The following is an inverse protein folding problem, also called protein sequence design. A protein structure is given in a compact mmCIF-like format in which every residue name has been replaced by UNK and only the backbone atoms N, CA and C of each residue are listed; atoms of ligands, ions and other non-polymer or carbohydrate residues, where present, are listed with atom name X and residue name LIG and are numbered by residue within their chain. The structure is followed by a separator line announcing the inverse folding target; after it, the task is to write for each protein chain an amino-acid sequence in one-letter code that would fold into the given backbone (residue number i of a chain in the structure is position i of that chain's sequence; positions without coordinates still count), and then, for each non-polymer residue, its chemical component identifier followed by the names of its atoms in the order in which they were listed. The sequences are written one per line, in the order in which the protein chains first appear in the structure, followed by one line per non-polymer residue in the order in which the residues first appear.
data_IF_512248039778
#
_entry.id   IF_512248039778
#
_cell.length_a   1.000
_cell.length_b   1.000
_cell.length_c   1.000
_cell.angle_alpha   90.00
_cell.angle_beta   90.00
_cell.angle_gamma   90.00
#
_symmetry.space_group_name_H-M   'P 1'
#
loop_
_entity.id
_entity.type
_entity.pdbx_description
1 polymer ?
#
# COMPACT_ATOMS: atom_id res chain seq x y z
N UNK A 1 17.28 5.73 -28.85
CA UNK A 1 16.53 6.74 -28.35
C UNK A 1 15.56 6.58 -27.74
N UNK A 2 14.99 6.95 -26.38
CA UNK A 2 13.75 6.61 -26.05
C UNK A 2 13.29 7.43 -26.09
N UNK A 3 11.86 7.23 -26.84
CA UNK A 3 10.90 8.43 -27.70
C UNK A 3 10.08 8.44 -26.56
N UNK A 4 9.17 9.82 -26.48
CA UNK A 4 8.04 10.14 -25.41
C UNK A 4 7.07 8.88 -25.98
N UNK A 5 6.91 8.19 -27.05
CA UNK A 5 5.75 7.18 -27.42
C UNK A 5 6.40 5.45 -26.47
N UNK A 6 8.01 5.73 -26.42
CA UNK A 6 7.67 4.50 -25.48
C UNK A 6 7.93 5.07 -23.98
N UNK A 7 7.76 6.42 -23.61
CA UNK A 7 7.56 6.69 -22.21
C UNK A 7 5.78 6.52 -21.89
N UNK A 8 4.78 6.80 -22.74
CA UNK A 8 3.79 6.39 -23.51
C UNK A 8 3.28 4.88 -23.18
N UNK A 9 3.97 4.14 -23.59
CA UNK A 9 4.02 2.64 -23.61
C UNK A 9 4.47 2.03 -22.28
N UNK A 10 5.24 2.85 -21.62
CA UNK A 10 6.23 2.54 -20.30
C UNK A 10 4.77 2.71 -19.38
N UNK A 11 4.02 3.34 -19.52
CA UNK A 11 2.96 4.08 -18.31
C UNK A 11 2.03 2.84 -18.60
N UNK A 12 2.31 2.58 -17.27
CA UNK A 12 0.69 1.39 -16.70
C UNK A 12 -0.39 2.34 -17.63
N UNK A 13 -1.21 1.61 -18.14
CA UNK A 13 -2.44 2.31 -18.98
C UNK A 13 -2.92 3.55 -18.59
N UNK A 14 -2.45 4.61 -18.64
CA UNK A 14 -2.71 5.63 -18.09
C UNK A 14 -4.02 5.76 -17.90
N UNK A 15 -5.03 6.42 -17.59
CA UNK A 15 -6.48 6.45 -17.28
C UNK A 15 -7.00 6.50 -18.52
N UNK A 16 -6.49 6.99 -19.89
CA UNK A 16 -6.98 7.25 -20.79
C UNK A 16 -6.83 5.64 -21.72
N UNK A 17 -5.77 4.91 -21.31
CA UNK A 17 -6.05 3.44 -22.10
C UNK A 17 -6.33 2.32 -21.94
N UNK A 18 -6.21 1.90 -19.94
CA UNK A 18 -6.92 1.30 -19.60
C UNK A 18 -8.88 1.43 -19.62
N UNK A 19 -9.35 0.51 -20.18
CA UNK A 19 -11.03 0.76 -19.67
C UNK A 19 -11.24 0.19 -17.92
N UNK A 20 -11.16 1.25 -17.50
CA UNK A 20 -11.55 1.52 -16.18
C UNK A 20 -13.24 1.17 -16.45
N UNK A 21 -13.12 0.55 -14.91
CA UNK A 21 -15.33 0.48 -14.39
C UNK A 21 -15.47 1.93 -14.08
N UNK A 22 -16.62 2.70 -14.11
CA UNK A 22 -17.39 3.72 -13.72
C UNK A 22 -16.79 4.34 -12.52
N UNK A 23 -16.34 3.31 -11.26
CA UNK A 23 -16.15 3.31 -9.87
C UNK A 23 -15.03 3.58 -9.60
N UNK A 24 -14.15 3.07 -10.62
CA UNK A 24 -12.50 3.12 -10.83
C UNK A 24 -12.19 4.79 -11.35
N UNK A 25 -13.19 4.78 -11.99
CA UNK A 25 -12.76 6.19 -13.39
C UNK A 25 -13.42 7.08 -11.76
N UNK A 26 -14.04 7.33 -11.39
CA UNK A 26 -14.55 8.26 -10.29
C UNK A 26 -13.49 8.12 -9.20
N UNK A 27 -13.02 7.57 -8.58
CA UNK A 27 -11.69 7.53 -7.98
C UNK A 27 -10.39 8.30 -8.54
N UNK A 28 -10.06 7.35 -9.76
CA UNK A 28 -9.27 8.29 -10.18
C UNK A 28 -9.07 9.41 -10.54
N UNK A 29 -9.63 10.14 -10.92
CA UNK A 29 -10.41 11.26 -10.64
C UNK A 29 -10.20 12.04 -9.92
N UNK A 30 -10.85 11.83 -8.40
CA UNK A 30 -10.58 12.34 -6.78
C UNK A 30 -9.30 11.88 -6.60
N UNK A 31 -8.49 11.09 -6.83
CA UNK A 31 -6.80 10.48 -7.02
C UNK A 31 -6.02 11.92 -7.45
N UNK A 32 -6.37 12.68 -9.16
CA UNK A 32 -5.60 13.18 -10.00
C UNK A 32 -5.84 14.44 -9.55
N UNK A 33 -6.98 14.97 -8.63
CA UNK A 33 -7.55 16.04 -8.19
C UNK A 33 -7.53 16.81 -6.92
N UNK A 34 -6.94 15.32 -5.83
CA UNK A 34 -6.76 15.59 -4.63
C UNK A 34 -5.24 16.38 -4.10
N UNK A 35 -4.49 16.60 -5.07
CA UNK A 35 -3.09 17.61 -4.39
C UNK A 35 -2.88 17.11 -2.97
N UNK A 36 -2.69 15.86 -3.01
CA UNK A 36 -2.12 15.49 -1.46
C UNK A 36 -3.16 15.53 -0.44
N UNK A 37 -4.67 15.88 -0.41
CA UNK A 37 -5.24 15.67 0.32
C UNK A 37 -5.88 14.49 0.68
N UNK A 38 -6.72 14.12 1.94
CA UNK A 38 -7.23 13.06 2.11
C UNK A 38 -8.97 13.29 1.74
N UNK A 39 -9.41 14.15 2.36
CA UNK A 39 -10.95 14.78 2.44
C UNK A 39 -11.68 14.12 0.86
N UNK A 40 -11.22 14.35 -0.28
CA UNK A 40 -11.90 14.27 -1.54
C UNK A 40 -11.28 12.76 -1.99
N UNK A 41 -10.92 12.07 -1.16
CA UNK A 41 -10.66 10.84 -1.37
C UNK A 41 -11.55 9.68 -0.49
N UNK A 42 -11.64 10.00 0.86
CA UNK A 42 -12.55 9.76 1.54
C UNK A 42 -13.87 9.54 1.01
N UNK A 43 -14.29 11.02 0.73
CA UNK A 43 -15.46 10.95 -0.04
C UNK A 43 -16.08 10.55 -1.18
N UNK A 44 -14.95 9.96 -1.82
CA UNK A 44 -15.07 9.33 -3.13
C UNK A 44 -14.90 7.78 -2.45
N UNK A 45 -14.34 7.64 -1.36
CA UNK A 45 -14.75 5.85 -1.11
C UNK A 45 -16.18 6.09 -0.68
N UNK A 46 -16.56 6.34 -0.19
CA UNK A 46 -17.86 6.78 0.65
C UNK A 46 -19.06 6.42 -0.27
N UNK A 47 -18.84 6.62 -2.18
CA UNK A 47 -19.83 6.55 -2.70
C UNK A 47 -19.55 5.57 -3.29
N UNK A 48 -18.73 4.94 -3.32
CA UNK A 48 -18.19 3.50 -4.20
C UNK A 48 -18.51 2.28 -3.57
N UNK A 49 -19.16 1.26 -3.80
CA UNK A 49 -19.21 -0.16 -3.22
C UNK A 49 -17.79 -0.60 -3.27
N UNK A 50 -17.33 -0.92 -2.59
CA UNK A 50 -15.97 -1.25 -2.24
C UNK A 50 -15.73 -2.70 -3.43
N UNK A 51 -16.34 -3.58 -3.84
CA UNK A 51 -16.41 -4.69 -4.73
C UNK A 51 -16.16 -4.38 -6.36
N UNK A 52 -16.86 -2.99 -6.58
CA UNK A 52 -16.77 -3.09 -8.02
C UNK A 52 -15.00 -2.07 -7.96
N UNK A 53 -14.69 -1.46 -6.90
CA UNK A 53 -13.40 -0.09 -6.88
C UNK A 53 -12.22 -1.67 -7.57
N UNK A 54 -11.94 -2.79 -6.45
CA UNK A 54 -10.92 -3.38 -7.40
C UNK A 54 -11.30 -5.16 -7.37
N UNK A 55 -10.80 -6.33 -8.32
CA UNK A 55 -11.12 -7.70 -7.87
C UNK A 55 -10.05 -7.99 -6.88
N UNK A 56 -11.04 -8.95 -6.03
CA UNK A 56 -9.98 -9.64 -4.66
C UNK A 56 -8.55 -10.20 -5.08
N UNK A 57 -7.60 -10.62 -4.19
CA UNK A 57 -6.53 -11.21 -5.21
C UNK A 57 -6.71 -12.94 -5.11
N UNK A 58 -6.03 -13.38 -5.82
CA UNK A 58 -6.42 -14.82 -5.65
C UNK A 58 -7.62 -15.42 -6.50
N UNK A 59 -8.10 -14.54 -7.20
CA UNK A 59 -9.38 -15.12 -7.94
C UNK A 59 -9.34 -14.94 -9.85
N UNK A 60 -8.32 -14.76 -10.35
CA UNK A 60 -8.01 -14.98 -11.47
C UNK A 60 -7.94 -13.28 -12.02
N UNK A 61 -7.59 -12.46 -11.11
CA UNK A 61 -7.77 -11.12 -11.37
C UNK A 61 -6.50 -10.50 -10.71
N UNK A 62 -5.93 -10.80 -10.19
CA UNK A 62 -4.98 -10.10 -9.22
C UNK A 62 -3.89 -9.23 -10.16
N UNK A 63 -3.61 -9.54 -11.55
CA UNK A 63 -2.94 -8.32 -11.73
C UNK A 63 -3.86 -6.68 -12.05
N UNK A 64 -5.29 -6.83 -12.61
CA UNK A 64 -6.12 -5.91 -12.51
C UNK A 64 -5.85 -5.31 -11.30
N UNK A 65 -6.45 -5.57 -10.47
CA UNK A 65 -5.87 -5.22 -9.47
C UNK A 65 -4.65 -3.98 -8.74
N UNK A 66 -3.57 -4.62 -9.46
CA UNK A 66 -2.09 -4.48 -9.33
C UNK A 66 -1.69 -3.06 -10.25
N UNK A 67 -2.56 -3.27 -11.35
CA UNK A 67 -2.49 -1.91 -12.45
C UNK A 67 -3.26 -0.82 -11.68
N UNK A 68 -4.77 -0.70 -10.77
CA UNK A 68 -5.44 -0.10 -10.13
C UNK A 68 -4.75 0.35 -9.32
N UNK A 69 -3.98 -0.09 -8.33
CA UNK A 69 -3.13 0.30 -7.25
C UNK A 69 -2.08 1.31 -7.77
N UNK A 70 -1.38 1.14 -8.93
CA UNK A 70 -0.31 1.37 -9.31
C UNK A 70 -0.46 2.58 -10.45
N UNK A 71 -1.65 2.80 -10.75
CA UNK A 71 -2.71 3.75 -11.85
C UNK A 71 -2.96 4.85 -10.90
N UNK A 72 -3.35 4.24 -9.35
CA UNK A 72 -3.73 5.54 -8.35
C UNK A 72 -2.53 6.46 -7.75
N UNK A 73 -1.42 5.57 -7.86
CA UNK A 73 -0.27 5.91 -7.00
C UNK A 73 0.35 6.82 -8.43
N UNK A 74 0.56 6.50 -9.58
CA UNK A 74 0.56 7.86 -10.71
C UNK A 74 0.29 8.43 -10.60
N UNK A 75 -1.03 8.85 -10.63
CA UNK A 75 -1.99 10.03 -10.35
C UNK A 75 -1.67 10.86 -8.70
N UNK A 76 -1.66 10.05 -7.68
CA UNK A 76 -1.24 10.98 -6.58
C UNK A 76 -0.73 9.38 -5.65
N UNK A 77 0.45 9.57 -4.78
CA UNK A 77 0.72 8.99 -3.93
C UNK A 77 0.44 8.52 -2.42
N UNK A 78 -0.44 10.07 -2.04
CA UNK A 78 -1.00 9.97 -1.44
C UNK A 78 -2.78 9.36 -1.23
N UNK A 79 -3.18 9.44 -2.83
CA UNK A 79 -4.82 8.80 -2.94
C UNK A 79 -4.43 6.91 -2.73
N UNK A 80 -2.87 6.43 -3.37
CA UNK A 80 -2.89 5.59 -3.26
C UNK A 80 -2.83 4.78 -1.71
N UNK A 81 -1.73 5.62 -0.76
CA UNK A 81 -1.57 5.57 0.67
C UNK A 81 -3.64 5.52 1.33
N UNK A 82 -4.32 6.11 0.75
CA UNK A 82 -5.48 5.96 1.09
C UNK A 82 -6.33 4.48 0.95
N UNK A 83 -6.08 4.14 -0.56
CA UNK A 83 -6.88 2.94 -1.19
C UNK A 83 -6.77 1.91 -0.66
N UNK A 84 -5.17 1.38 -0.84
CA UNK A 84 -4.48 0.50 -0.79
C UNK A 84 -4.89 -0.24 0.68
N UNK A 85 -4.94 0.47 1.91
CA UNK A 85 -5.21 -0.02 3.26
C UNK A 85 -6.81 -0.33 2.87
N UNK A 86 -7.79 0.41 2.65
CA UNK A 86 -9.09 0.15 2.22
C UNK A 86 -9.47 -0.95 1.57
N UNK A 87 -8.75 -1.39 0.34
CA UNK A 87 -9.00 -2.80 -0.52
C UNK A 87 -8.49 -3.62 0.26
N UNK A 88 -7.61 -3.71 1.33
CA UNK A 88 -6.54 -4.74 1.61
C UNK A 88 -7.69 -5.29 3.10
N UNK A 89 -8.49 -4.30 3.82
CA UNK A 89 -9.37 -4.42 4.89
C UNK A 89 -10.48 -5.29 3.92
N UNK A 90 -11.07 -5.23 2.74
CA UNK A 90 -11.90 -5.58 1.82
C UNK A 90 -11.56 -7.00 1.88
N UNK A 91 -9.95 -6.87 1.67
CA UNK A 91 -9.84 -8.58 0.92
C UNK A 91 -9.68 -9.73 2.39
N UNK A 92 -9.37 -9.04 3.19
CA UNK A 92 -9.29 -9.64 4.45
C UNK A 92 -10.63 -10.40 4.98
N UNK A 93 -11.52 -9.38 4.73
CA UNK A 93 -13.31 -9.48 5.49
C UNK A 93 -13.80 -10.56 4.59
N UNK A 94 -13.47 -10.42 3.24
CA UNK A 94 -13.74 -11.70 2.37
C UNK A 94 -13.05 -13.10 2.45
N UNK A 95 -11.83 -13.01 2.94
CA UNK A 95 -11.16 -13.91 2.71
C UNK A 95 -11.22 -15.03 4.19
N UNK A 96 -12.16 -13.66 5.38
CA UNK A 96 -12.26 -14.54 6.69
C UNK A 96 -13.77 -15.40 6.33
N UNK A 97 -14.34 -15.03 5.32
CA UNK A 97 -15.82 -15.44 5.76
C UNK A 97 -16.79 -15.53 6.28
N UNK A 98 -16.32 -14.36 7.15
CA UNK A 98 -17.16 -14.35 8.86
C UNK A 98 -18.25 -13.54 8.67
N UNK A 99 -18.21 -12.17 7.32
CA UNK A 99 -19.43 -11.20 7.11
C UNK A 99 -19.38 -10.80 5.80
N UNK A 100 -20.49 -10.72 5.08
CA UNK A 100 -20.55 -9.61 3.85
C UNK A 100 -20.55 -8.64 4.07
N UNK A 101 -20.96 -7.86 5.07
CA UNK A 101 -20.66 -6.46 5.82
C UNK A 101 -19.80 -5.46 5.41
N UNK A 102 -18.25 -5.61 4.36
CA UNK A 102 -17.33 -5.02 3.91
C UNK A 102 -17.81 -4.84 2.51
N UNK A 103 -18.87 -5.40 1.91
CA UNK A 103 -19.46 -4.68 0.69
C UNK A 103 -20.09 -3.63 1.02
N UNK A 104 -20.54 -3.08 1.78
CA UNK A 104 -21.57 -1.53 1.85
C UNK A 104 -20.46 -0.46 1.77
N UNK A 105 -20.99 0.11 0.54
CA UNK A 105 -21.00 1.60 0.38
C UNK A 105 -21.29 2.37 1.86
N UNK A 106 -20.66 3.40 1.87
CA UNK A 106 -20.53 4.58 3.23
C UNK A 106 -19.57 4.29 4.13
N UNK A 107 -18.65 3.16 3.61
CA UNK A 107 -17.95 2.59 4.54
C UNK A 107 -16.06 3.21 4.08
N UNK A 108 -15.39 3.72 5.37
CA UNK A 108 -14.09 3.76 4.64
C UNK A 108 -13.27 2.54 5.88
N UNK A 109 -12.20 2.19 5.67
CA UNK A 109 -11.25 0.61 6.68
C UNK A 109 -9.99 1.54 5.71
N UNK A 110 -9.53 1.16 7.30
CA UNK A 110 -7.98 0.75 7.66
C UNK A 110 -7.68 -0.33 8.44
N UNK A 111 -6.23 -0.98 8.19
CA UNK A 111 -5.72 -2.30 8.45
C UNK A 111 -4.64 -1.92 9.60
N UNK A 112 -5.11 -1.50 10.82
CA UNK A 112 -4.07 -1.38 12.30
C UNK A 112 -3.51 -2.52 13.09
N UNK A 113 -2.47 -3.23 12.38
CA UNK A 113 -1.95 -4.24 12.51
C UNK A 113 -0.41 -3.96 12.93
N UNK A 114 0.47 -2.59 12.86
CA UNK A 114 1.62 -2.70 13.50
C UNK A 114 1.61 -2.82 14.71
N UNK A 115 2.96 -3.49 15.57
CA UNK A 115 2.98 -3.33 16.76
C UNK A 115 4.32 -2.77 17.47
N UNK A 116 4.67 -2.49 18.47
CA UNK A 116 5.63 -1.63 18.91
C UNK A 116 5.92 -1.50 20.29
N UNK A 117 6.57 -0.98 21.40
CA UNK A 117 6.50 -0.61 22.57
C UNK A 117 5.38 -0.08 22.76
N UNK A 118 4.79 1.11 22.25
CA UNK A 118 3.50 1.73 23.07
C UNK A 118 1.91 0.83 22.42
N UNK A 119 2.51 -0.62 22.37
CA UNK A 119 1.42 -0.91 21.74
C UNK A 119 1.01 -1.54 23.26
N UNK A 120 -0.35 -1.67 23.52
CA UNK A 120 -0.90 -1.87 24.86
C UNK A 120 -2.63 -2.01 24.50
N UNK A 121 -2.96 -2.49 23.41
CA UNK A 121 -4.25 -2.50 23.19
C UNK A 121 -4.55 -4.34 23.40
N UNK A 122 -5.29 -4.35 24.32
CA UNK A 122 -6.00 -5.73 24.77
C UNK A 122 -7.55 -6.03 24.06
N UNK A 123 -8.23 -7.43 24.02
CA UNK A 123 -8.99 -7.73 23.85
C UNK A 123 -9.64 -8.64 24.80
N UNK A 124 -10.75 -8.24 25.11
CA UNK A 124 -11.68 -9.08 26.60
C UNK A 124 -12.84 -9.35 26.16
N UNK A 125 -13.23 -10.66 26.42
CA UNK A 125 -14.50 -11.62 26.22
C UNK A 125 -15.41 -11.22 27.38
N UNK A 126 -16.48 -10.54 27.53
CA UNK A 126 -16.93 -10.66 28.45
C UNK A 126 -18.86 -11.16 28.12
N UNK A 127 -19.63 -12.08 28.47
CA UNK A 127 -20.89 -13.09 28.14
C UNK A 127 -20.75 -12.94 26.56
N UNK A 128 -19.52 -13.58 25.75
CA UNK A 128 -19.84 -13.44 24.44
C UNK A 128 -19.76 -12.40 23.39
N UNK A 129 -19.62 -11.01 24.05
CA UNK A 129 -19.26 -9.43 23.28
C UNK A 129 -17.26 -9.70 23.46
N UNK A 130 -16.55 -8.98 22.25
CA UNK A 130 -15.25 -8.22 23.00
C UNK A 130 -15.43 -7.21 23.15
N UNK A 131 -14.37 -6.71 23.72
CA UNK A 131 -13.92 -5.13 24.23
C UNK A 131 -12.62 -4.94 23.97
N UNK A 132 -12.11 -4.05 23.53
CA UNK A 132 -10.92 -3.57 22.88
C UNK A 132 -10.78 -2.76 24.29
N UNK A 133 -9.46 -2.54 24.85
CA UNK A 133 -8.93 -1.42 25.60
C UNK A 133 -7.40 -1.36 25.81
N UNK A 134 -7.13 -0.17 25.41
CA UNK A 134 -6.02 0.54 25.52
C UNK A 134 -5.44 1.41 24.32
N UNK A 135 -4.10 1.53 24.19
CA UNK A 135 -3.37 2.03 22.53
C UNK A 135 -3.08 0.97 21.73
N UNK A 136 -3.32 1.73 20.86
CA UNK A 136 -3.22 1.04 19.18
C UNK A 136 -1.98 1.96 18.25
N UNK A 137 -0.84 1.95 18.31
CA UNK A 137 -0.02 3.02 17.49
C UNK A 137 -0.48 2.91 16.19
N UNK A 138 0.35 3.70 15.26
CA UNK A 138 0.55 3.76 13.72
C UNK A 138 -0.78 3.66 13.40
N UNK A 139 -1.80 4.63 13.05
CA UNK A 139 -3.59 4.04 13.04
C UNK A 139 -3.69 5.32 12.07
N UNK A 140 -2.80 4.68 10.74
CA UNK A 140 -3.25 6.04 9.63
C UNK A 140 -4.31 6.27 8.95
N UNK A 141 -4.67 7.83 9.38
CA UNK A 141 -6.13 8.24 9.48
C UNK A 141 -6.97 7.72 10.22
N UNK A 142 -7.21 7.29 11.42
CA UNK A 142 -7.76 6.86 12.51
C UNK A 142 -8.67 7.94 12.94
N UNK A 143 -8.53 9.02 13.17
CA UNK A 143 -9.86 10.00 13.63
C UNK A 143 -10.55 10.73 12.58
N UNK A 144 -10.17 9.76 11.13
CA UNK A 144 -11.17 9.88 10.02
C UNK A 144 -12.17 9.09 9.14
N UNK A 145 -11.24 8.04 9.48
CA UNK A 145 -12.07 6.57 8.88
C UNK A 145 -13.41 5.83 10.00
N UNK A 146 -14.17 5.63 8.87
CA UNK A 146 -15.50 4.81 9.72
C UNK A 146 -14.92 3.61 10.36
N UNK A 147 -14.25 3.05 9.67
CA UNK A 147 -14.03 1.13 9.93
C UNK A 147 -12.69 1.27 10.38
N UNK A 148 -12.14 -0.15 11.10
CA UNK A 148 -11.17 -0.48 10.77
C UNK A 148 -10.60 -1.94 11.44
N UNK A 149 -9.94 -2.68 10.82
CA UNK A 149 -9.34 -3.93 11.37
C UNK A 149 -7.96 -3.65 12.29
N UNK A 150 -8.11 -4.35 13.31
CA UNK A 150 -7.33 -4.11 14.54
C UNK A 150 -6.70 -5.26 15.14
N UNK A 151 -5.40 -5.31 15.23
CA UNK A 151 -4.77 -6.35 15.55
C UNK A 151 -4.81 -6.16 17.35
N UNK A 152 -5.55 -7.19 18.69
CA UNK A 152 -4.97 -6.54 19.81
C UNK A 152 -4.74 -8.26 20.15
N UNK A 153 -4.26 -7.98 21.21
CA UNK A 153 -3.80 -9.04 22.28
C UNK A 153 -4.82 -10.02 23.16
N UNK A 154 -5.26 -10.62 22.81
CA UNK A 154 -5.81 -12.14 23.67
C UNK A 154 -5.24 -12.57 25.23
N UNK A 155 -3.71 -12.86 24.95
CA UNK A 155 -3.21 -13.58 25.75
C UNK A 155 -2.00 -12.82 26.25
N UNK A 156 -1.04 -12.82 26.41
CA UNK A 156 0.24 -12.72 26.50
C UNK A 156 1.01 -12.27 25.45
N UNK A 157 1.30 -14.01 25.03
CA UNK A 157 1.49 -14.74 23.47
C UNK A 157 0.39 -14.16 21.97
N UNK A 158 -0.63 -14.24 21.82
CA UNK A 158 -1.31 -14.30 21.05
C UNK A 158 -2.22 -13.00 21.13
N UNK A 159 -2.06 -12.49 19.75
CA UNK A 159 -3.42 -11.76 18.69
C UNK A 159 -4.45 -11.99 18.01
N UNK A 160 -5.27 -11.43 18.20
CA UNK A 160 -6.38 -11.46 17.18
C UNK A 160 -6.83 -10.31 16.08
N UNK A 161 -7.59 -10.49 14.71
CA UNK A 161 -7.98 -9.39 14.17
C UNK A 161 -9.24 -9.25 15.05
N UNK A 162 -9.55 -7.93 14.90
CA UNK A 162 -11.31 -7.13 15.03
C UNK A 162 -11.49 -6.02 14.07
N UNK A 163 -12.62 -6.29 13.78
CA UNK A 163 -13.12 -5.09 12.83
C UNK A 163 -13.96 -4.27 14.08
N UNK A 164 -13.79 -2.93 14.15
CA UNK A 164 -13.89 -2.08 15.05
C UNK A 164 -14.55 -0.69 14.34
N UNK A 165 -15.80 -0.35 14.95
CA UNK A 165 -16.47 0.85 14.27
C UNK A 165 -15.60 1.91 14.96
N UNK A 166 -14.98 2.69 14.56
CA UNK A 166 -13.72 4.19 14.86
C UNK A 166 -15.23 5.52 15.30
N UNK A 167 -15.96 5.21 15.00
CA UNK A 167 -17.05 6.26 15.32
C UNK A 167 -17.81 6.24 16.81
N UNK A 168 -17.45 5.48 17.40
CA UNK A 168 -18.19 5.10 18.60
C UNK A 168 -17.17 6.03 19.72
N UNK A 169 -18.36 6.14 20.99
CA UNK A 169 -17.48 6.77 21.62
C UNK A 169 -16.28 6.41 22.53
N UNK A 170 -15.86 4.97 22.58
CA UNK A 170 -15.10 4.66 23.37
C UNK A 170 -13.68 4.55 22.53
N UNK A 171 -13.84 5.08 21.35
CA UNK A 171 -12.76 5.20 20.21
C UNK A 171 -12.22 6.40 19.93
N UNK A 172 -10.93 7.45 19.99
CA UNK A 172 -10.64 8.70 20.33
C UNK A 172 -9.21 8.14 19.67
N UNK A 173 -8.62 9.21 19.18
CA UNK A 173 -7.18 10.06 18.68
C UNK A 173 -6.45 10.29 19.82
N UNK A 174 -5.27 10.21 20.18
CA UNK A 174 -4.67 10.38 20.75
C UNK A 174 -3.89 11.79 20.62
N UNK A 175 -3.40 12.74 21.20
CA UNK A 175 -2.56 13.95 21.00
C UNK A 175 -1.30 13.34 20.70
N UNK A 176 -0.94 13.09 19.15
CA UNK A 176 0.22 12.83 18.81
C UNK A 176 0.47 13.93 17.44
N UNK A 177 1.45 14.38 17.64
CA UNK A 177 2.34 15.34 17.04
C UNK A 177 2.40 14.65 15.21
N UNK A 178 1.83 14.63 14.43
CA UNK A 178 2.00 14.81 12.97
C UNK A 178 2.97 15.64 12.03
N UNK A 179 4.04 14.91 12.13
CA UNK A 179 5.53 16.30 11.23
C UNK A 179 6.07 15.82 10.19
N UNK A 180 5.51 14.11 9.84
CA UNK A 180 5.96 14.33 8.30
C UNK A 180 5.49 15.35 7.14
N UNK A 181 6.68 15.12 6.13
CA UNK A 181 6.40 16.00 5.25
C UNK A 181 6.51 15.17 4.43
N UNK A 182 6.14 13.67 4.04
CA UNK A 182 5.52 13.43 2.95
C UNK A 182 4.44 12.35 3.19
N UNK A 183 3.69 12.31 2.83
CA UNK A 183 2.48 12.15 3.02
C UNK A 183 1.22 12.87 4.38
N UNK A 184 1.76 13.98 4.36
CA UNK A 184 1.85 15.26 5.35
C UNK A 184 0.13 15.16 6.10
N UNK A 185 -0.98 14.88 5.07
CA UNK A 185 -2.25 14.80 5.44
C UNK A 185 -2.92 13.07 5.41
N UNK A 186 -1.75 12.33 6.11
CA UNK A 186 -2.47 10.98 6.17
C UNK A 186 -1.57 10.38 7.71
N UNK A 187 -2.20 11.58 8.55
CA UNK A 187 -2.20 11.47 9.94
C UNK A 187 -1.96 10.12 10.12
N UNK A 188 -1.03 9.43 11.12
CA UNK A 188 -0.73 8.21 11.65
C UNK A 188 -0.59 8.22 13.12
N UNK A 189 -1.32 8.29 14.02
CA UNK A 189 -1.03 8.49 14.99
C UNK A 189 -1.50 7.59 15.51
N UNK A 190 -1.76 7.57 17.21
CA UNK A 190 -2.20 6.29 17.85
C UNK A 190 -3.91 6.57 18.29
N UNK A 191 -4.26 5.40 18.58
CA UNK A 191 -5.68 5.20 18.58
C UNK A 191 -5.59 4.89 20.39
N UNK A 192 -6.80 5.26 21.25
CA UNK A 192 -7.18 4.43 22.04
C UNK A 192 -8.26 4.31 22.66
N UNK A 193 -8.70 3.18 23.05
CA UNK A 193 -9.62 2.02 23.08
C UNK A 193 -10.12 2.14 24.67
N UNK A 194 -11.78 2.55 24.67
CA UNK A 194 -11.96 2.31 26.09
C UNK A 194 -13.02 1.38 25.99
N UNK A 195 -12.74 0.16 26.74
CA UNK A 195 -14.14 -0.75 25.96
C UNK A 195 -14.71 -1.22 25.01
N UNK A 196 -13.91 0.22 23.74
CA UNK A 196 -14.16 -0.60 22.77
C UNK A 196 -15.23 -1.31 21.81
N UNK A 197 -16.34 -1.72 21.57
CA UNK A 197 -17.11 -2.86 21.41
C UNK A 197 -16.69 -3.57 19.81
N UNK A 198 -16.09 -4.56 19.76
CA UNK A 198 -15.53 -5.48 18.63
C UNK A 198 -16.36 -6.62 18.00
N UNK A 199 -15.62 -6.84 16.71
CA UNK A 199 -16.30 -8.23 16.19
C UNK A 199 -15.03 -8.84 15.93
N UNK A 200 -14.99 -9.97 16.41
CA UNK A 200 -13.38 -10.83 15.54
C UNK A 200 -13.80 -11.01 14.17
N UNK A 201 -12.48 -11.38 13.89
CA UNK A 201 -12.23 -11.66 12.20
C UNK A 201 -10.91 -12.63 12.34
N UNK A 202 -11.76 -13.89 11.51
CA UNK A 202 -10.70 -15.21 11.64
C UNK A 202 -10.54 -15.74 13.65
N UNK A 203 -9.81 -16.65 13.61
CA UNK A 203 -9.37 -16.88 14.21
C UNK A 203 -7.70 -16.48 15.41
N UNK A 204 -7.45 -16.63 16.27
CA UNK A 204 -6.69 -16.14 16.88
C UNK A 204 -5.13 -16.52 16.41
N UNK A 205 -4.09 -15.80 15.94
CA UNK A 205 -2.90 -16.02 14.78
C UNK A 205 -3.48 -16.25 13.36
N UNK A 206 -4.72 -16.32 12.88
CA UNK A 206 -5.21 -16.44 11.61
C UNK A 206 -4.72 -14.95 10.70
N UNK A 207 -4.48 -13.61 11.03
CA UNK A 207 -4.14 -12.82 10.72
C UNK A 207 -2.77 -12.28 9.56
N UNK A 208 -1.89 -12.99 10.53
CA UNK A 208 -0.60 -13.24 9.59
C UNK A 208 -0.50 -14.69 9.53
N UNK A 209 -1.17 -15.92 9.40
CA UNK A 209 -1.20 -16.92 8.64
C UNK A 209 -2.04 -17.32 7.45
N UNK A 210 -2.51 -16.05 7.56
CA UNK A 210 -3.40 -16.22 5.81
C UNK A 210 -2.75 -16.07 4.76
N UNK A 211 -2.95 -16.13 3.43
CA UNK A 211 -2.06 -16.62 2.52
C UNK A 211 -2.31 -15.12 1.53
N UNK A 212 -3.18 -14.05 2.45
CA UNK A 212 -3.53 -12.75 1.58
C UNK A 212 -2.48 -11.53 2.43
N UNK A 213 -2.31 -12.46 3.90
CA UNK A 213 -1.46 -11.35 4.46
C UNK A 213 0.29 -11.12 3.15
N UNK A 214 0.44 -11.68 3.18
CA UNK A 214 1.80 -11.87 2.26
C UNK A 214 1.59 -11.32 0.40
N UNK A 215 0.47 -11.24 0.06
CA UNK A 215 -0.42 -10.62 -1.03
C UNK A 215 -0.43 -9.27 -0.79
N UNK A 216 -1.08 -8.82 0.38
CA UNK A 216 -1.43 -7.49 0.61
C UNK A 216 0.24 -6.42 0.59
N UNK A 217 1.07 -7.00 0.93
CA UNK A 217 2.65 -6.71 0.86
C UNK A 217 2.91 -6.35 -0.12
N UNK A 218 2.66 -7.52 -1.06
CA UNK A 218 2.90 -6.92 -2.88
C UNK A 218 2.19 -5.75 -3.35
N UNK A 219 0.90 -5.70 -2.68
CA UNK A 219 -0.37 -4.81 -3.51
C UNK A 219 0.39 -3.09 -3.21
N UNK A 220 1.58 -3.19 -1.98
CA UNK A 220 1.58 -1.89 -1.11
C UNK A 220 3.21 -1.74 -2.38
N UNK A 221 3.92 -2.79 -3.12
CA UNK A 221 4.88 -2.62 -3.58
C UNK A 221 4.53 -2.16 -4.92
N UNK A 222 3.02 -2.22 -5.65
CA UNK A 222 2.32 -1.87 -7.13
C UNK A 222 2.38 -0.14 -6.53
N UNK A 223 1.89 0.14 -5.53
CA UNK A 223 1.86 1.78 -5.08
C UNK A 223 3.66 2.21 -5.08
N UNK A 224 4.08 1.14 -4.60
CA UNK A 224 5.42 2.47 -4.76
C UNK A 224 6.00 2.60 -5.98
N UNK A 225 5.57 1.43 -6.91
CA UNK A 225 6.19 1.50 -8.03
C UNK A 225 5.53 2.22 -9.33
N UNK A 226 4.04 2.50 -8.78
CA UNK A 226 3.23 3.59 -9.71
C UNK A 226 3.67 5.39 -9.15
N UNK A 227 3.96 5.23 -7.90
CA UNK A 227 4.55 6.34 -7.72
C UNK A 227 6.12 7.05 -8.24
N UNK A 228 6.46 5.88 -8.81
CA UNK A 228 7.91 6.33 -8.95
C UNK A 228 7.71 6.73 -10.71
N UNK A 229 6.35 6.27 -11.68
CA UNK A 229 6.31 6.45 -13.03
C UNK A 229 6.65 8.09 -13.54
N UNK A 230 5.92 8.78 -12.83
CA UNK A 230 5.82 10.42 -13.38
C UNK A 230 7.27 11.20 -12.83
N UNK A 231 7.77 10.30 -11.96
CA UNK A 231 8.94 10.82 -11.89
C UNK A 231 10.16 10.55 -12.66
N UNK A 232 9.98 8.86 -13.33
CA UNK A 232 10.89 9.08 -14.61
C UNK A 232 10.14 9.50 -15.82
N UNK A 233 9.51 9.61 -16.07
CA UNK A 233 8.55 10.74 -16.94
C UNK A 233 9.32 12.03 -17.20
N UNK A 234 9.32 12.33 -16.03
CA UNK A 234 10.30 14.00 -15.96
C UNK A 234 11.46 13.60 -16.28
N UNK A 235 12.46 12.77 -15.58
CA UNK A 235 13.59 12.62 -16.12
C UNK A 235 14.31 12.17 -17.37
N UNK A 236 13.46 11.57 -18.07
CA UNK A 236 13.29 10.98 -19.78
C UNK A 236 12.88 12.59 -20.39
N UNK A 237 12.17 13.52 -19.99
CA UNK A 237 11.96 14.78 -20.29
C UNK A 237 13.15 15.49 -20.56
N UNK A 238 13.70 15.73 -18.92
CA UNK A 238 14.70 16.57 -18.87
C UNK A 238 15.86 15.88 -19.62
N UNK A 239 16.52 14.23 -19.82
CA UNK A 239 17.29 13.91 -20.28
C UNK A 239 17.56 14.24 -22.02
N UNK A 240 16.34 14.93 -22.62
CA UNK A 240 15.72 14.91 -24.17
C UNK A 240 16.25 16.70 -23.97
N UNK A 241 16.16 17.03 -23.62
CA UNK A 241 16.19 18.59 -23.61
C UNK A 241 18.20 19.26 -23.49
N UNK A 242 17.90 19.92 -24.47
CA UNK A 242 19.60 20.40 -24.91
C UNK A 242 20.54 19.57 -25.83
N UNK A 243 21.56 19.42 -25.18
CA UNK A 243 22.79 18.67 -25.59
C UNK A 243 22.82 17.07 -24.62
N UNK A 244 23.06 15.85 -25.07
CA UNK A 244 23.22 14.89 -24.41
C UNK A 244 23.99 15.38 -23.37
N UNK A 245 24.00 14.50 -22.30
CA UNK A 245 24.90 14.56 -21.33
C UNK A 245 24.88 12.95 -20.73
N UNK A 246 26.17 12.43 -21.20
CA UNK A 246 25.97 11.10 -20.94
C UNK A 246 25.70 10.41 -20.32
N UNK A 247 26.35 10.95 -18.61
CA UNK A 247 25.76 10.03 -17.53
C UNK A 247 24.51 10.56 -17.30
N UNK A 248 23.93 11.37 -17.53
CA UNK A 248 22.05 11.55 -17.69
C UNK A 248 21.58 10.37 -18.42
N UNK A 249 21.75 10.33 -19.30
CA UNK A 249 22.13 9.10 -20.47
C UNK A 249 21.63 7.78 -19.96
N UNK A 250 22.90 7.24 -18.78
CA UNK A 250 23.25 6.23 -18.22
C UNK A 250 22.75 6.21 -16.85
N UNK A 251 22.22 6.80 -16.60
CA UNK A 251 21.37 7.01 -15.51
C UNK A 251 19.87 6.86 -15.48
N UNK A 252 19.51 7.32 -16.43
CA UNK A 252 18.19 7.14 -16.73
C UNK A 252 17.78 5.60 -18.12
N UNK A 253 18.60 5.48 -17.98
CA UNK A 253 18.94 3.86 -18.98
C UNK A 253 18.89 2.98 -17.70
N UNK A 254 19.84 2.73 -16.85
CA UNK A 254 20.29 2.31 -15.86
C UNK A 254 18.62 2.33 -14.85
N UNK A 255 17.82 3.70 -14.22
CA UNK A 255 16.43 3.66 -13.53
C UNK A 255 15.55 2.80 -14.49
N UNK A 256 15.31 3.08 -15.89
CA UNK A 256 14.55 2.40 -16.98
C UNK A 256 14.77 0.72 -16.83
N UNK A 257 15.85 0.06 -16.18
CA UNK A 257 16.02 -1.37 -16.50
C UNK A 257 15.31 -1.72 -14.62
N UNK A 258 15.57 -0.85 -14.07
CA UNK A 258 14.92 -1.33 -12.45
C UNK A 258 14.04 -0.90 -12.15
N UNK A 259 12.99 -0.32 -13.04
CA UNK A 259 11.79 0.09 -12.74
C UNK A 259 11.21 -0.99 -13.95
N UNK A 260 11.46 -1.71 -15.24
CA UNK A 260 10.70 -2.46 -15.75
C UNK A 260 11.15 -4.04 -14.78
N UNK A 261 12.32 -4.31 -14.57
CA UNK A 261 12.56 -5.53 -13.80
C UNK A 261 11.69 -5.44 -12.37
N UNK A 262 10.90 -4.33 -11.84
CA UNK A 262 9.91 -4.36 -10.31
C UNK A 262 8.88 -4.32 -11.17
N UNK A 263 8.01 -3.76 -12.48
CA UNK A 263 6.75 -4.16 -13.52
C UNK A 263 7.17 -5.48 -13.73
N UNK A 264 7.84 -6.27 -14.36
CA UNK A 264 8.19 -7.67 -14.14
C UNK A 264 7.63 -8.43 -13.33
N UNK A 265 8.32 -8.28 -12.46
CA UNK A 265 8.30 -8.94 -10.98
C UNK A 265 6.66 -8.93 -10.48
N UNK A 266 6.20 -7.99 -10.80
CA UNK A 266 5.06 -7.52 -9.89
C UNK A 266 3.84 -8.10 -10.81
N UNK A 267 4.15 -8.28 -12.13
CA UNK A 267 3.47 -8.73 -12.94
C UNK A 267 3.33 -10.52 -12.57
N UNK A 268 4.47 -10.89 -12.64
CA UNK A 268 4.85 -12.30 -12.03
C UNK A 268 4.25 -13.07 -11.02
N UNK A 269 4.37 -11.60 -10.21
CA UNK A 269 3.80 -12.30 -8.70
C UNK A 269 2.07 -12.04 -8.78
N UNK A 270 1.79 -11.26 -9.16
CA UNK A 270 -0.05 -11.11 -9.33
C UNK A 270 -0.44 -12.84 -10.52
N UNK A 271 0.33 -13.30 -11.57
CA UNK A 271 -0.04 -14.75 -11.89
C UNK A 271 0.25 -15.64 -10.66
N UNK A 272 1.19 -15.60 -9.90
CA UNK A 272 1.52 -16.69 -8.87
C UNK A 272 0.21 -16.66 -8.15
N UNK A 273 -0.32 -15.43 -7.91
CA UNK A 273 -1.68 -15.09 -6.37
C UNK A 273 -2.49 -16.01 -7.35
N UNK A 274 -2.71 -15.47 -8.94
CA UNK A 274 -4.49 -16.37 -9.06
C UNK A 274 -3.89 -17.49 -9.22
N UNK A 275 -2.57 -18.14 -9.57
CA UNK A 275 -2.48 -19.81 -9.53
C UNK A 275 -2.67 -20.78 -8.12
N UNK A 276 -3.44 -21.37 -7.88
CA UNK A 276 -3.68 -22.04 -6.37
C UNK A 276 -2.66 -22.52 -5.83
N UNK A 277 -1.39 -22.34 -6.15
CA UNK A 277 -0.35 -22.77 -5.30
C UNK A 277 -0.28 -21.77 -4.44
N UNK A 278 -0.31 -20.55 -4.89
CA UNK A 278 -0.39 -19.86 -3.35
C UNK A 278 -0.67 -19.60 -2.12
N UNK A 279 -1.90 -20.88 -2.25
CA UNK A 279 -2.57 -20.94 -0.91
C UNK A 279 -1.67 -22.52 -0.38
N UNK A 280 -0.59 -23.52 -1.42
CA UNK A 280 -0.15 -24.39 -0.56
C UNK A 280 1.23 -24.80 -0.41
N UNK A 281 1.63 -23.41 -0.80
CA UNK A 281 3.47 -23.15 -0.59
C UNK A 281 3.49 -21.33 -0.02
N UNK A 282 3.31 -21.85 1.70
CA UNK A 282 3.43 -20.38 2.49
C UNK A 282 4.82 -20.18 2.33
N UNK A 283 6.04 -20.57 2.05
CA UNK A 283 7.47 -20.59 2.18
C UNK A 283 7.88 -19.60 0.69
N UNK A 284 7.03 -20.49 -0.18
CA UNK A 284 7.49 -19.60 -1.57
C UNK A 284 6.73 -18.33 -2.13
N UNK A 285 5.27 -18.58 -1.51
CA UNK A 285 5.12 -17.11 -1.11
C UNK A 285 5.65 -15.78 -0.47
N UNK A 286 5.88 -16.40 0.91
CA UNK A 286 7.02 -15.51 1.77
C UNK A 286 8.16 -14.96 0.98
N UNK A 287 8.79 -15.88 -0.03
CA UNK A 287 10.26 -15.53 -0.71
C UNK A 287 9.58 -14.60 -1.53
N UNK A 288 8.52 -15.04 -2.36
CA UNK A 288 8.21 -13.85 -3.46
C UNK A 288 7.75 -12.27 -3.14
N UNK A 289 7.11 -12.42 -2.01
CA UNK A 289 6.68 -10.94 -1.22
C UNK A 289 7.65 -10.15 -1.05
N UNK A 290 9.01 -10.99 -0.10
CA UNK A 290 10.24 -10.22 0.23
C UNK A 290 10.30 -10.01 -1.26
N UNK A 291 10.95 -10.85 -2.03
CA UNK A 291 11.53 -10.57 -2.77
C UNK A 291 11.10 -9.51 -3.80
N UNK A 292 9.78 -9.08 -4.34
CA UNK A 292 8.73 -8.52 -5.21
C UNK A 292 9.04 -6.76 -4.32
N UNK A 293 9.31 -7.12 -2.74
CA UNK A 293 9.39 -5.42 -2.21
C UNK A 293 10.45 -5.16 -2.05
N UNK A 294 11.61 -6.00 -2.24
CA UNK A 294 12.73 -5.22 -1.85
C UNK A 294 13.11 -5.25 -3.49
N UNK A 295 12.86 -5.89 -4.91
CA UNK A 295 13.26 -4.98 -5.79
C UNK A 295 12.54 -3.74 -5.91
N UNK A 296 11.10 -3.55 -5.44
CA UNK A 296 10.50 -2.30 -5.95
C UNK A 296 11.04 -1.29 -5.17
N UNK A 297 11.60 -1.70 -3.75
CA UNK A 297 12.35 -0.37 -2.75
C UNK A 297 13.41 0.18 -3.36
N UNK A 298 14.43 -1.10 -3.81
CA UNK A 298 14.91 -0.43 -4.87
C UNK A 298 15.18 0.47 -5.73
N UNK A 299 14.06 0.22 -6.47
CA UNK A 299 14.13 1.03 -7.87
C UNK A 299 13.13 2.21 -7.24
N UNK A 300 12.55 2.77 -6.15
CA UNK A 300 12.31 3.67 -5.43
C UNK A 300 13.57 4.17 -4.83
N UNK A 301 14.56 3.59 -4.45
CA UNK A 301 15.62 4.29 -3.79
C UNK A 301 16.55 4.86 -5.35
N UNK A 302 16.56 4.31 -5.94
CA UNK A 302 16.71 4.72 -7.63
C UNK A 302 16.43 6.04 -8.23
N UNK A 303 15.15 5.77 -8.21
CA UNK A 303 14.42 7.04 -8.83
C UNK A 303 14.44 8.22 -7.85
N UNK A 304 14.66 8.23 -6.61
CA UNK A 304 15.08 9.40 -5.48
C UNK A 304 16.14 9.60 -6.24
N UNK A 305 17.16 8.77 -6.01
CA UNK A 305 18.44 9.52 -6.32
C UNK A 305 19.03 9.97 -7.55
N UNK A 306 17.97 9.62 -8.99
CA UNK A 306 17.84 10.26 -10.43
C UNK A 306 17.73 11.28 -10.04
N UNK A 307 16.45 11.72 -9.97
CA UNK A 307 15.73 12.59 -9.37
C UNK A 307 16.17 14.26 -8.98
N UNK A 308 17.53 13.48 -7.38
CA UNK A 308 18.47 14.77 -6.99
C UNK A 308 19.71 15.10 -8.38
N UNK A 309 20.01 13.90 -8.64
CA UNK A 309 21.20 13.93 -9.83
C UNK A 309 21.09 14.55 -11.12
N UNK A 310 19.59 14.67 -11.54
CA UNK A 310 19.34 14.96 -13.11
C UNK A 310 18.37 16.10 -12.65
N UNK A 311 17.35 16.29 -11.70
CA UNK A 311 16.86 17.35 -11.95
C UNK A 311 17.12 18.44 -10.73
N UNK A 312 17.94 18.14 -10.17
CA UNK A 312 18.49 18.59 -9.04
C UNK A 312 17.95 19.41 -8.00
N UNK A 313 18.50 20.64 -7.39
CA UNK A 313 17.56 21.10 -6.25
C UNK A 313 16.50 22.11 -6.79
N UNK A 314 16.53 22.45 -7.94
CA UNK A 314 15.31 23.48 -8.53
C UNK A 314 13.83 22.58 -8.08
N UNK A 315 14.20 21.39 -8.58
CA UNK A 315 12.88 20.01 -8.78
C UNK A 315 12.32 19.88 -7.38
N UNK A 316 13.36 19.97 -6.41
CA UNK A 316 12.92 19.94 -4.62
C UNK A 316 12.28 21.28 -3.98
N UNK A 317 12.48 22.19 -4.33
CA UNK A 317 12.45 23.34 -3.73
C UNK A 317 11.49 23.96 -4.41
N UNK A 318 11.21 24.24 -6.02
CA UNK A 318 10.49 24.74 -6.21
C UNK A 318 9.31 24.53 -7.22
N UNK A 319 9.27 23.02 -7.30
CA UNK A 319 8.18 22.36 -7.91
C UNK A 319 7.53 21.20 -6.87
N UNK A 320 6.20 21.76 -6.68
CA UNK A 320 5.35 21.46 -5.75
C UNK A 320 5.16 19.86 -5.81
N UNK A 321 4.47 19.20 -7.14
CA UNK A 321 4.47 17.94 -7.68
C UNK A 321 5.66 16.93 -7.50
N UNK A 322 6.39 17.69 -7.84
CA UNK A 322 8.09 16.36 -8.30
C UNK A 322 8.75 16.59 -6.14
N UNK A 323 8.46 17.55 -5.45
CA UNK A 323 9.12 17.59 -3.52
C UNK A 323 8.15 16.93 -2.99
N UNK A 324 6.80 16.99 -3.49
CA UNK A 324 5.83 16.59 -2.34
C UNK A 324 6.12 14.91 -2.90
N UNK A 325 5.84 14.05 -4.12
CA UNK A 325 6.00 12.89 -4.66
C UNK A 325 7.48 12.62 -4.59
N UNK A 326 8.24 12.88 -4.03
CA UNK A 326 9.35 12.36 -3.77
C UNK A 326 9.41 12.29 -2.19
N UNK A 327 8.74 13.38 -1.58
CA UNK A 327 8.96 12.89 -0.17
C UNK A 327 7.54 11.85 0.48
N UNK A 328 6.59 12.12 -0.40
CA UNK A 328 5.57 10.74 0.02
C UNK A 328 5.81 9.15 -0.32
N UNK A 329 6.84 9.33 -1.23
CA UNK A 329 7.39 8.21 -1.73
C UNK A 329 8.21 7.73 -1.33
N UNK A 330 9.61 8.82 -0.51
CA UNK A 330 10.52 8.22 0.52
C UNK A 330 10.23 8.10 2.00
N UNK A 331 8.45 8.10 2.55
CA UNK A 331 7.68 7.88 3.68
C UNK A 331 6.88 6.69 3.25
N UNK A 332 6.34 6.52 1.87
CA UNK A 332 5.10 5.38 2.21
C UNK A 332 6.81 3.67 1.55
N UNK A 333 7.57 4.14 0.63
CA UNK A 333 8.46 3.05 1.22
C UNK A 333 9.11 2.62 2.04
N UNK A 334 9.81 3.55 3.15
CA UNK A 334 9.93 3.04 4.68
C UNK A 334 9.35 2.23 5.07
N UNK A 335 8.19 1.61 5.11
CA UNK A 335 7.38 0.56 5.23
C UNK A 335 8.36 -0.93 5.20
N UNK A 336 9.04 -0.86 3.77
CA UNK A 336 10.47 -1.84 3.97
C UNK A 336 11.72 -1.66 4.47
N UNK A 337 11.45 -2.63 5.78
CA UNK A 337 12.79 -2.55 6.61
C UNK A 337 14.03 -3.30 6.41
N UNK A 338 15.04 -2.91 5.38
CA UNK A 338 15.70 -3.56 4.26
C UNK A 338 16.38 -4.54 5.45
N UNK A 339 17.38 -3.95 6.62
CA UNK A 339 17.54 -5.40 7.66
C UNK A 339 16.66 -6.57 8.11
N UNK A 340 15.61 -6.37 8.52
CA UNK A 340 14.56 -6.81 9.04
C UNK A 340 13.90 -8.05 7.41
N UNK A 341 13.43 -7.35 6.59
CA UNK A 341 12.70 -8.15 5.50
C UNK A 341 14.01 -9.04 4.75
N UNK A 342 14.95 -8.50 4.57
CA UNK A 342 16.07 -9.32 3.91
C UNK A 342 16.86 -10.48 4.61
N UNK A 343 16.37 -10.15 5.85
CA UNK A 343 16.70 -11.33 7.13
C UNK A 343 15.87 -12.73 7.12
N UNK A 344 14.45 -12.14 6.59
CA UNK A 344 13.28 -12.80 6.84
C UNK A 344 13.54 -13.85 5.23
N UNK A 345 13.36 -12.62 4.23
CA UNK A 345 14.13 -13.26 3.13
C UNK A 345 15.19 -14.53 3.24
N UNK A 346 16.03 -14.29 4.15
CA UNK A 346 16.90 -15.21 3.72
C UNK A 346 16.30 -16.48 4.83
N UNK A 347 15.68 -16.38 6.24
CA UNK A 347 15.62 -17.10 6.25
C UNK A 347 14.39 -18.22 6.06
N UNK A 348 13.54 -17.99 4.91
CA UNK A 348 12.51 -18.58 4.25
C UNK A 348 13.26 -19.18 3.07
N UNK A 349 14.64 -18.63 2.60
CA UNK A 349 15.31 -19.61 1.59
C UNK A 349 16.22 -20.63 2.43
N UNK A 350 16.15 -20.85 3.84
CA UNK A 350 17.03 -21.79 3.94
C UNK A 350 15.83 -23.10 4.39
N UNK A 351 14.58 -22.71 4.62
CA UNK A 351 13.57 -23.70 4.26
C UNK A 351 12.51 -24.31 3.75
N UNK A 352 12.85 -23.37 2.18
CA UNK A 352 12.53 -23.88 1.04
C UNK A 352 13.14 -24.92 -0.06
N UNK A 353 14.06 -24.94 0.47
CA UNK A 353 15.25 -26.07 -0.31
C UNK A 353 15.83 -26.03 -2.00
N UNK A 354 15.96 -26.60 -3.04
CA UNK A 354 16.70 -25.99 -4.30
C UNK A 354 15.80 -24.75 -5.23
N UNK A 355 16.82 -23.71 -4.92
CA UNK A 355 16.27 -22.48 -5.93
C UNK A 355 16.15 -22.50 -7.30
N UNK A 356 17.40 -23.33 -7.77
CA UNK A 356 17.59 -23.80 -9.22
C UNK A 356 17.15 -24.78 -10.00
#
# INVERSE_FOLDING_TARGET
VITEQMVDEFVVPTAHDAVWSHDQAVFLDAAQNCGGTVQPLLNALEQIDPQFLAPLPGLGHTAQRMQFLSAVATADVTAARVLEPHLDAVSILAESRESDDFTRAGRTWGVFAAEGPASTLVAEQHHGAWTLTGTKPWCSLGGRLSNALVTARTTADESRLFQVDLRQGEVHSADARWVARGLADVESGPLVMDAAAAIPVGRTGWYLSRPGFRWGGIGVAACWWGGCVPLFAALVRKNSEGDPKPLAASRVGRLYRALESARVILEYSAAQIDSAAGAEDPDGIAVLAHTVRGVVADAVDETLAAVRDILGPAALALDEPTARRCADLELYASQYHRGGDDASLSAHLDSAGSWW
#
